data_IF_579086166789
#
_entry.id   IF_579086166789
#
_cell.length_a   1.000
_cell.length_b   1.000
_cell.length_c   1.000
_cell.angle_alpha   90.00
_cell.angle_beta   90.00
_cell.angle_gamma   90.00
#
_symmetry.space_group_name_H-M   'P 1'
#
loop_
_entity.id
_entity.type
_entity.pdbx_description
1 polymer ?
#
# COMPACT_ATOMS: atom_id res chain seq x y z
N UNK A 1 -1.45 -29.69 16.14
CA UNK A 1 -1.11 -28.89 14.35
C UNK A 1 0.01 -28.89 13.90
N UNK A 2 0.21 -29.46 12.39
CA UNK A 2 1.82 -29.22 11.99
C UNK A 2 1.67 -27.86 11.39
N UNK A 3 2.49 -27.06 11.47
CA UNK A 3 2.51 -25.86 11.23
C UNK A 3 2.97 -26.10 9.75
N UNK A 4 2.12 -25.44 8.84
CA UNK A 4 2.91 -25.54 7.38
C UNK A 4 3.77 -24.55 7.33
N UNK A 5 4.56 -25.17 6.74
CA UNK A 5 6.18 -24.38 6.67
C UNK A 5 5.46 -23.25 5.47
N UNK A 6 5.60 -22.53 5.69
CA UNK A 6 5.32 -21.00 4.42
C UNK A 6 6.86 -20.91 3.68
N UNK A 7 7.74 -21.60 4.18
CA UNK A 7 9.08 -21.07 3.14
C UNK A 7 9.13 -20.83 2.01
N UNK A 8 8.40 -22.17 1.21
CA UNK A 8 8.63 -22.49 -0.24
C UNK A 8 7.41 -21.81 -0.52
N UNK A 9 6.28 -20.73 0.14
CA UNK A 9 5.81 -20.16 -0.73
C UNK A 9 6.17 -18.77 -0.58
N UNK A 10 6.56 -18.50 0.42
CA UNK A 10 7.82 -17.11 0.71
C UNK A 10 9.02 -16.91 -0.67
N UNK A 11 9.85 -18.44 -0.88
CA UNK A 11 10.63 -18.25 -2.02
C UNK A 11 9.97 -18.30 -3.37
N UNK A 12 8.32 -19.05 -3.79
CA UNK A 12 8.37 -18.70 -4.69
C UNK A 12 7.61 -17.58 -5.29
N UNK A 13 6.88 -16.68 -4.16
CA UNK A 13 6.58 -15.33 -4.37
C UNK A 13 7.99 -14.41 -4.47
N UNK A 14 8.51 -14.45 -4.19
CA UNK A 14 10.17 -13.92 -4.36
C UNK A 14 10.89 -13.90 -5.43
N UNK A 15 10.43 -15.20 -6.41
CA UNK A 15 11.17 -15.25 -7.60
C UNK A 15 9.95 -15.18 -8.83
N UNK A 16 8.71 -14.83 -8.62
CA UNK A 16 8.02 -13.83 -9.32
C UNK A 16 8.22 -12.65 -10.05
N UNK A 17 7.98 -12.99 -11.42
CA UNK A 17 8.80 -11.44 -12.06
C UNK A 17 7.50 -11.08 -13.33
N UNK A 18 6.18 -11.90 -12.94
CA UNK A 18 5.32 -10.93 -13.91
C UNK A 18 3.61 -10.68 -13.18
N UNK A 19 2.62 -10.26 -13.62
CA UNK A 19 1.32 -10.36 -12.71
C UNK A 19 1.02 -11.34 -12.53
N UNK A 20 0.74 -12.30 -13.63
CA UNK A 20 0.23 -13.37 -14.20
C UNK A 20 0.98 -14.27 -13.17
N UNK A 21 1.77 -14.57 -13.06
CA UNK A 21 2.83 -15.72 -12.26
C UNK A 21 2.32 -15.30 -10.69
N UNK A 22 2.40 -13.80 -9.89
CA UNK A 22 2.28 -13.24 -9.03
C UNK A 22 0.64 -13.55 -8.47
N UNK A 23 -0.21 -13.65 -9.63
CA UNK A 23 -1.94 -13.92 -9.63
C UNK A 23 -1.86 -15.63 -8.96
N UNK A 24 -1.28 -16.50 -9.85
CA UNK A 24 -1.05 -17.65 -9.48
C UNK A 24 -0.71 -17.97 -7.96
N UNK A 25 0.50 -17.48 -7.66
CA UNK A 25 0.92 -17.24 -6.56
C UNK A 25 0.07 -17.03 -5.59
N UNK A 26 -0.81 -16.11 -5.47
CA UNK A 26 -2.09 -15.18 -4.83
C UNK A 26 -3.46 -16.32 -4.57
N UNK A 27 -3.56 -17.18 -5.59
CA UNK A 27 -4.12 -18.14 -5.91
C UNK A 27 -3.74 -19.41 -4.69
N UNK A 28 -2.50 -19.59 -5.17
CA UNK A 28 -2.01 -20.71 -4.43
C UNK A 28 -2.04 -20.41 -2.59
N UNK A 29 -1.88 -18.93 -2.30
CA UNK A 29 -1.76 -18.70 -0.79
C UNK A 29 -3.43 -19.17 -0.45
N UNK A 30 -3.99 -18.84 -0.88
CA UNK A 30 -5.61 -18.68 -0.45
C UNK A 30 -5.63 -20.12 -0.02
N UNK A 31 -5.29 -21.38 -0.82
CA UNK A 31 -5.29 -22.77 -0.91
C UNK A 31 -4.77 -23.33 0.64
N UNK A 32 -3.17 -22.81 0.36
CA UNK A 32 -2.17 -23.15 1.57
C UNK A 32 -2.70 -22.90 2.86
N UNK A 33 -3.52 -21.51 2.89
CA UNK A 33 -4.04 -20.73 4.13
C UNK A 33 -5.21 -21.50 4.65
N UNK A 34 -5.92 -21.81 3.86
CA UNK A 34 -7.38 -22.53 4.04
C UNK A 34 -8.47 -21.25 4.09
N UNK A 35 -8.40 -20.06 3.15
CA UNK A 35 -9.17 -19.36 3.86
C UNK A 35 -10.02 -18.66 2.29
N UNK A 36 -11.03 -18.21 2.15
CA UNK A 36 -12.44 -18.21 1.28
C UNK A 36 -11.22 -16.86 0.21
N UNK A 37 -10.67 -16.28 0.66
CA UNK A 37 -9.91 -15.21 -0.44
C UNK A 37 -8.62 -14.82 0.51
N UNK A 38 -7.74 -14.56 -0.77
CA UNK A 38 -6.70 -13.71 -0.97
C UNK A 38 -6.61 -12.59 -1.44
N UNK A 39 -6.45 -11.45 -1.37
CA UNK A 39 -5.89 -9.68 -2.54
C UNK A 39 -4.78 -9.36 -1.77
N UNK A 40 -4.50 -8.61 -2.79
CA UNK A 40 -3.08 -7.52 -2.74
C UNK A 40 -3.90 -6.32 -3.94
N UNK A 41 -3.48 -5.19 -3.29
CA UNK A 41 -3.86 -4.48 -3.74
C UNK A 41 -2.41 -3.14 -3.30
N UNK A 42 -2.14 -2.60 -4.87
CA UNK A 42 -1.10 -1.28 -4.36
C UNK A 42 -1.62 -0.56 -5.19
N UNK A 43 -1.35 1.11 -4.71
CA UNK A 43 -1.31 2.24 -5.20
C UNK A 43 0.07 2.93 -5.13
N UNK A 44 0.51 3.21 -6.32
CA UNK A 44 1.90 3.40 -6.54
C UNK A 44 1.56 5.59 -6.46
N UNK A 45 2.79 6.31 -5.91
CA UNK A 45 2.88 7.75 -5.94
C UNK A 45 2.05 8.62 -6.98
N UNK A 46 2.04 7.70 -8.24
CA UNK A 46 1.66 8.30 -9.01
C UNK A 46 0.19 8.13 -9.55
N UNK A 47 -0.99 7.47 -8.56
CA UNK A 47 -2.01 6.67 -8.58
C UNK A 47 -2.44 5.76 -9.47
N UNK A 48 -1.50 5.07 -10.18
CA UNK A 48 -1.64 3.85 -10.78
C UNK A 48 -2.16 2.61 -9.82
N UNK A 49 -3.06 2.31 -10.28
CA UNK A 49 -3.71 0.82 -9.21
C UNK A 49 -3.29 -0.34 -10.11
N UNK A 50 -2.68 -0.87 -8.77
CA UNK A 50 -2.08 -2.58 -9.35
C UNK A 50 -3.18 -3.63 -8.01
N UNK A 51 -3.56 -4.59 -8.41
CA UNK A 51 -4.86 -5.43 -7.75
C UNK A 51 -5.02 -6.78 -8.69
N UNK A 52 -4.65 -7.47 -7.34
CA UNK A 52 -5.07 -9.53 -7.71
C UNK A 52 -5.73 -9.92 -6.66
N UNK A 53 -6.65 -10.45 -6.84
CA UNK A 53 -7.57 -10.80 -5.82
C UNK A 53 -8.26 -12.19 -6.47
N UNK A 54 -8.58 -12.75 -5.25
CA UNK A 54 -9.06 -14.40 -5.94
C UNK A 54 -10.63 -14.13 -5.90
N UNK A 55 -10.97 -13.15 -5.63
CA UNK A 55 -12.45 -12.56 -5.51
C UNK A 55 -13.44 -13.04 -6.49
N UNK A 56 -14.76 -13.74 -7.02
CA UNK A 56 -15.87 -13.53 -8.26
C UNK A 56 -15.55 -12.96 -9.02
N UNK A 57 -15.95 -12.68 -10.55
CA UNK A 57 -15.83 -11.68 -11.20
C UNK A 57 -17.39 -10.64 -10.64
N UNK A 58 -18.03 -11.01 -10.56
CA UNK A 58 -19.09 -11.15 -10.02
C UNK A 58 -18.65 -10.09 -9.05
N UNK A 59 -18.73 -10.23 -7.87
CA UNK A 59 -18.09 -9.45 -6.08
C UNK A 59 -17.25 -8.20 -7.28
N UNK A 60 -16.24 -8.09 -7.56
CA UNK A 60 -15.74 -7.41 -8.89
C UNK A 60 -16.09 -6.43 -9.45
N UNK A 61 -17.12 -6.74 -10.21
CA UNK A 61 -18.39 -5.51 -10.87
C UNK A 61 -18.64 -5.12 -10.27
N UNK A 62 -19.76 -6.10 -8.88
CA UNK A 62 -19.99 -5.17 -7.70
C UNK A 62 -19.75 -4.07 -7.31
N UNK A 63 -18.66 -4.25 -6.59
CA UNK A 63 -17.71 -3.48 -5.70
C UNK A 63 -17.56 -2.15 -6.66
N UNK A 64 -16.58 -2.30 -8.00
CA UNK A 64 -16.47 -1.30 -8.80
C UNK A 64 -18.10 -0.28 -9.20
N UNK A 65 -19.15 -1.01 -9.60
CA UNK A 65 -20.25 -0.49 -9.59
C UNK A 65 -21.06 0.75 -8.86
N UNK A 66 -20.94 -0.20 -7.12
CA UNK A 66 -20.88 0.47 -6.43
C UNK A 66 -19.96 1.57 -5.61
N UNK A 67 -19.21 1.71 -6.53
CA UNK A 67 -17.82 2.58 -6.05
C UNK A 67 -17.70 2.07 -4.25
N UNK A 68 -17.32 1.01 -3.50
CA UNK A 68 -17.17 0.78 -2.76
C UNK A 68 -15.84 1.24 -1.59
N UNK A 69 -14.87 1.02 -3.11
CA UNK A 69 -13.35 1.81 -2.66
C UNK A 69 -13.63 3.13 -1.67
N UNK A 70 -14.59 3.60 -1.92
CA UNK A 70 -15.21 5.20 -0.75
C UNK A 70 -15.62 4.74 0.16
N UNK A 71 -16.31 3.94 0.65
CA UNK A 71 -16.82 3.56 1.65
C UNK A 71 -16.15 2.23 2.42
N UNK A 72 -15.42 1.60 1.86
CA UNK A 72 -14.73 0.55 2.73
C UNK A 72 -13.96 0.76 3.82
N UNK A 73 -14.53 0.18 4.86
CA UNK A 73 -13.84 0.53 6.07
C UNK A 73 -12.29 0.04 6.29
N UNK A 74 -11.84 -0.95 5.72
CA UNK A 74 -10.78 -1.81 5.38
C UNK A 74 -9.97 -0.82 4.46
N UNK A 75 -10.26 -0.57 3.32
CA UNK A 75 -9.63 0.49 2.81
C UNK A 75 -9.23 1.88 3.26
N UNK A 76 -10.05 2.81 3.95
CA UNK A 76 -10.27 3.95 4.45
C UNK A 76 -9.59 3.60 5.60
N UNK A 77 -9.81 2.82 6.78
CA UNK A 77 -9.17 2.49 7.94
C UNK A 77 -7.70 1.95 8.24
N UNK A 78 -6.92 1.90 7.05
CA UNK A 78 -5.77 0.77 6.55
C UNK A 78 -4.88 2.29 6.43
N UNK A 79 -5.46 3.33 5.82
CA UNK A 79 -4.01 4.81 5.58
C UNK A 79 -3.95 5.22 7.21
N UNK A 80 -4.09 4.90 8.20
CA UNK A 80 -3.39 5.31 9.22
C UNK A 80 -3.14 4.30 10.65
N UNK A 81 -3.00 3.35 9.65
CA UNK A 81 -2.71 1.50 9.97
C UNK A 81 -1.47 0.89 9.59
N UNK A 82 -0.21 0.79 10.53
CA UNK A 82 0.93 -0.03 10.37
C UNK A 82 0.70 -1.66 10.40
N UNK A 83 0.12 -2.20 11.71
CA UNK A 83 -0.18 -3.39 12.31
C UNK A 83 -1.24 -3.88 11.40
N UNK A 84 -1.19 -5.40 11.08
CA UNK A 84 -1.99 -6.34 10.78
C UNK A 84 -3.13 -5.83 11.53
N UNK A 85 -4.70 -5.58 10.65
CA UNK A 85 -5.42 -5.22 11.72
C UNK A 85 -6.79 -6.34 11.20
N UNK A 86 -7.31 -6.93 12.39
CA UNK A 86 -8.64 -7.71 11.67
C UNK A 86 -9.77 -6.30 11.59
N UNK A 87 -10.64 -7.07 10.75
CA UNK A 87 -12.14 -6.21 10.24
C UNK A 87 -12.94 -5.76 11.16
N UNK A 88 -12.96 -6.13 12.16
CA UNK A 88 -13.84 -6.13 13.05
C UNK A 88 -13.29 -4.89 13.69
N UNK A 89 -11.85 -4.81 13.95
CA UNK A 89 -11.51 -3.11 14.78
C UNK A 89 -11.84 -1.84 13.97
N UNK A 90 -12.41 -2.63 12.18
CA UNK A 90 -12.67 -1.30 11.72
C UNK A 90 -14.14 -0.28 12.11
N UNK A 91 -14.40 0.73 11.65
CA UNK A 91 -15.76 1.45 11.69
C UNK A 91 -16.52 1.04 10.87
N UNK A 92 -17.20 0.28 11.46
CA UNK A 92 -18.55 -0.53 10.94
C UNK A 92 -19.91 0.37 11.38
N UNK A 93 -19.95 1.57 12.26
CA UNK A 93 -21.11 2.14 12.68
C UNK A 93 -22.18 2.92 11.87
N UNK A 94 -21.63 3.27 10.77
CA UNK A 94 -22.28 3.85 9.18
C UNK A 94 -23.25 2.93 8.51
N UNK A 95 -24.77 3.19 8.43
CA UNK A 95 -25.37 2.32 7.23
C UNK A 95 -24.15 1.70 6.22
N UNK A 96 -23.87 2.64 5.18
CA UNK A 96 -23.08 2.01 4.17
C UNK A 96 -22.16 1.37 4.09
N UNK A 97 -21.53 1.44 4.96
CA UNK A 97 -20.46 0.45 5.71
C UNK A 97 -20.91 -1.29 5.85
N UNK A 98 -22.35 -1.56 6.53
CA UNK A 98 -22.86 -2.33 6.45
C UNK A 98 -23.63 -2.61 5.59
N UNK A 99 -23.99 -1.66 4.93
CA UNK A 99 -24.51 -2.70 3.41
C UNK A 99 -23.55 -3.11 2.89
N UNK A 100 -22.29 -2.65 2.58
CA UNK A 100 -21.12 -3.04 1.83
C UNK A 100 -20.99 -4.11 2.59
N UNK A 101 -20.92 -4.29 3.84
CA UNK A 101 -20.48 -5.97 4.15
C UNK A 101 -21.53 -7.24 4.41
N UNK A 102 -23.04 -6.61 4.27
CA UNK A 102 -23.79 -7.21 4.09
C UNK A 102 -24.00 -8.04 2.36
N UNK A 103 -23.19 -7.28 1.27
CA UNK A 103 -23.21 -7.54 -0.06
C UNK A 103 -22.14 -8.58 -0.09
N UNK A 104 -20.98 -8.16 0.69
CA UNK A 104 -19.59 -8.77 0.76
C UNK A 104 -19.93 -10.04 0.80
N UNK A 105 -20.53 -10.45 2.01
CA UNK A 105 -21.03 -11.83 2.74
C UNK A 105 -21.81 -12.40 1.80
N UNK A 106 -22.60 -11.74 1.25
CA UNK A 106 -23.41 -12.32 0.17
C UNK A 106 -23.05 -12.99 -0.95
N UNK A 107 -22.27 -12.08 -1.65
CA UNK A 107 -20.94 -12.51 -2.80
C UNK A 107 -19.67 -13.67 -2.00
N UNK A 108 -19.93 -14.17 -1.10
CA UNK A 108 -18.83 -14.81 -0.92
C UNK A 108 -17.52 -14.71 -0.33
N UNK A 109 -17.62 -12.98 -0.04
CA UNK A 109 -16.17 -12.77 0.46
C UNK A 109 -15.72 -13.58 2.00
N UNK A 110 -16.41 -13.44 2.58
CA UNK A 110 -16.41 -13.74 4.03
C UNK A 110 -17.12 -13.19 4.87
N UNK A 111 -17.44 -13.98 6.47
CA UNK A 111 -17.56 -12.89 7.24
C UNK A 111 -16.47 -12.37 8.33
N UNK A 112 -15.09 -12.97 8.12
CA UNK A 112 -13.65 -12.35 9.05
C UNK A 112 -13.15 -12.38 7.71
N UNK A 113 -12.06 -11.22 8.39
CA UNK A 113 -10.89 -10.70 7.50
C UNK A 113 -9.86 -10.00 8.43
N UNK A 114 -8.43 -10.66 7.47
CA UNK A 114 -7.86 -9.37 8.04
C UNK A 114 -7.06 -8.71 7.21
N UNK A 115 -6.33 -7.71 7.35
CA UNK A 115 -5.40 -6.58 6.26
C UNK A 115 -4.25 -6.43 6.88
N UNK A 116 -2.71 -6.52 6.18
CA UNK A 116 -1.61 -5.87 6.66
C UNK A 116 -1.91 -4.96 5.41
N UNK A 117 -1.46 -3.25 5.88
CA UNK A 117 -1.15 -2.22 5.31
C UNK A 117 0.46 -2.00 4.98
N UNK A 118 0.70 -1.90 3.52
CA UNK A 118 2.44 -1.84 3.66
C UNK A 118 2.56 -0.83 2.99
N UNK A 119 3.69 -0.28 3.44
CA UNK A 119 4.39 1.29 2.43
C UNK A 119 5.55 1.00 1.83
N UNK A 120 5.77 1.26 0.75
CA UNK A 120 6.48 1.00 -0.42
C UNK A 120 7.82 2.27 -0.53
N UNK A 121 9.30 2.01 -0.49
CA UNK A 121 9.90 2.51 -0.30
C UNK A 121 10.08 4.15 -1.78
N UNK A 122 9.06 3.74 -2.49
CA UNK A 122 8.54 4.96 -3.18
C UNK A 122 7.12 5.49 -2.71
N UNK A 123 6.67 5.60 -1.69
CA UNK A 123 5.78 6.03 -1.69
C UNK A 123 4.28 5.34 -1.58
N UNK A 124 4.89 4.13 -2.17
CA UNK A 124 3.23 2.99 -2.36
C UNK A 124 2.75 2.81 -1.18
N UNK A 125 1.25 2.63 -1.61
CA UNK A 125 0.50 2.10 -0.75
C UNK A 125 0.02 0.82 -1.13
N UNK A 126 0.02 -0.28 -0.32
CA UNK A 126 -0.67 -1.67 -0.33
C UNK A 126 -1.06 -2.04 1.13
N UNK A 127 -1.98 -2.92 0.79
CA UNK A 127 -2.73 -3.90 1.16
C UNK A 127 -3.04 -4.96 0.69
N UNK A 128 -2.09 -6.25 1.70
CA UNK A 128 -3.08 -7.32 1.92
C UNK A 128 -3.84 -7.83 2.46
N UNK A 129 -4.67 -8.35 2.29
CA UNK A 129 -5.85 -8.93 2.89
C UNK A 129 -6.47 -10.46 2.39
N UNK A 130 -6.95 -11.05 3.55
CA UNK A 130 -7.71 -12.41 3.62
C UNK A 130 -8.60 -12.61 4.56
N UNK A 131 -9.27 -13.16 3.79
CA UNK A 131 -10.86 -13.33 4.23
C UNK A 131 -11.52 -14.97 4.62
N UNK A 132 -12.38 -14.83 5.17
CA UNK A 132 -12.89 -16.26 5.58
C UNK A 132 -13.87 -16.50 6.05
N UNK A 133 -15.01 -17.70 6.01
CA UNK A 133 -16.11 -17.68 6.28
C UNK A 133 -16.16 -18.83 7.96
N UNK A 134 -15.70 -18.43 8.63
CA UNK A 134 -15.26 -19.08 10.28
C UNK A 134 -16.22 -18.23 11.15
N UNK A 135 -16.51 -18.92 12.31
CA UNK A 135 -17.24 -18.07 13.46
C UNK A 135 -15.85 -17.57 13.97
N UNK A 136 -16.55 -16.64 15.04
CA UNK A 136 -15.42 -16.08 16.22
C UNK A 136 -14.36 -16.71 16.74
N UNK A 137 -14.49 -17.63 17.06
CA UNK A 137 -13.69 -19.14 17.97
C UNK A 137 -12.01 -19.32 16.95
N UNK A 138 -13.14 -19.57 16.31
CA UNK A 138 -12.34 -20.19 15.28
C UNK A 138 -11.16 -19.13 14.17
N UNK A 139 -12.02 -18.06 13.85
CA UNK A 139 -11.13 -16.94 13.14
C UNK A 139 -10.21 -16.37 14.34
N UNK A 140 -10.46 -16.26 15.72
CA UNK A 140 -9.88 -15.82 16.84
C UNK A 140 -8.71 -16.75 16.86
N UNK A 141 -8.75 -18.02 16.85
CA UNK A 141 -7.50 -18.95 17.03
C UNK A 141 -6.74 -18.96 15.96
N UNK A 142 -7.41 -18.69 14.62
CA UNK A 142 -6.64 -18.65 13.52
C UNK A 142 -5.96 -17.18 13.27
N UNK A 143 -6.02 -15.77 13.64
CA UNK A 143 -5.32 -15.05 13.64
C UNK A 143 -3.93 -15.01 14.86
N UNK A 144 -4.43 -15.31 16.63
CA UNK A 144 -3.66 -15.71 16.97
C UNK A 144 -1.85 -16.17 16.42
N UNK A 145 -2.26 -17.54 15.23
CA UNK A 145 -1.42 -18.15 14.66
C UNK A 145 -0.56 -17.79 13.51
N UNK A 146 -1.17 -17.17 12.68
CA UNK A 146 -1.21 -16.83 11.42
C UNK A 146 -1.10 -15.60 11.47
N UNK A 147 -1.04 -14.58 11.96
CA UNK A 147 -0.74 -12.81 12.26
C UNK A 147 1.28 -13.10 11.86
N UNK A 148 1.71 -13.50 12.15
CA UNK A 148 3.23 -13.67 12.18
C UNK A 148 3.71 -13.96 10.25
N UNK A 149 2.85 -14.88 9.32
CA UNK A 149 2.98 -15.70 8.72
C UNK A 149 2.45 -14.63 7.45
N UNK A 150 1.16 -13.38 8.04
CA UNK A 150 0.92 -12.75 7.09
C UNK A 150 1.51 -11.43 6.90
N UNK A 151 2.05 -10.76 8.17
CA UNK A 151 3.08 -10.05 7.82
C UNK A 151 4.01 -10.50 6.91
N UNK A 152 4.58 -11.31 6.94
CA UNK A 152 6.10 -12.23 6.25
C UNK A 152 5.46 -12.09 4.67
N UNK A 153 3.98 -13.03 4.43
CA UNK A 153 3.30 -12.84 2.88
C UNK A 153 3.28 -11.65 2.40
N UNK A 154 2.86 -10.29 2.94
CA UNK A 154 2.15 -9.47 2.46
C UNK A 154 3.68 -8.64 1.97
N UNK A 155 4.70 -8.94 2.82
CA UNK A 155 5.76 -7.75 2.74
C UNK A 155 6.36 -8.54 1.19
N UNK A 156 6.63 -9.67 1.63
CA UNK A 156 7.03 -10.58 0.30
C UNK A 156 6.38 -10.72 -1.51
N UNK A 157 4.96 -10.63 -0.93
CA UNK A 157 4.28 -10.17 -2.32
C UNK A 157 4.29 -8.72 -2.64
N UNK A 158 4.60 -7.84 -2.12
CA UNK A 158 4.54 -6.18 -2.36
C UNK A 158 5.78 -5.72 -2.67
N UNK A 159 7.03 -6.61 -2.29
CA UNK A 159 8.46 -6.43 -2.65
C UNK A 159 8.41 -7.26 -4.18
N UNK A 160 8.03 -8.33 -4.44
CA UNK A 160 7.75 -8.84 -6.19
C UNK A 160 6.74 -7.97 -7.16
N UNK A 161 5.75 -7.46 -6.25
CA UNK A 161 4.95 -6.37 -6.87
C UNK A 161 6.34 -4.71 -7.21
N UNK A 162 6.64 -4.88 -6.66
CA UNK A 162 7.40 -3.35 -6.76
C UNK A 162 8.57 -3.92 -7.80
N UNK A 163 9.29 -5.26 -7.96
CA UNK A 163 10.18 -5.46 -8.90
C UNK A 163 9.40 -5.44 -10.15
N UNK A 164 8.08 -6.34 -10.31
CA UNK A 164 7.18 -6.10 -11.37
C UNK A 164 7.77 -4.83 -12.58
N UNK A 165 6.87 -4.13 -11.38
CA UNK A 165 6.14 -2.58 -11.34
C UNK A 165 7.90 -1.98 -12.21
N UNK A 166 9.18 -1.61 -11.24
CA UNK A 166 10.15 -1.44 -11.25
C UNK A 166 10.88 -1.37 -12.78
N UNK A 167 10.72 -3.06 -12.81
CA UNK A 167 11.15 -3.47 -13.99
C UNK A 167 10.37 -2.74 -15.16
N UNK A 168 9.08 -2.48 -14.99
CA UNK A 168 8.22 -2.04 -16.08
C UNK A 168 8.23 0.05 -15.81
N UNK A 169 8.94 0.49 -15.27
CA UNK A 169 9.16 2.10 -15.08
C UNK A 169 9.73 2.78 -15.42
N UNK A 170 9.92 3.86 -15.97
CA UNK A 170 10.71 4.89 -16.61
C UNK A 170 12.06 5.54 -15.95
N UNK A 171 12.91 5.66 -16.67
CA UNK A 171 14.18 6.16 -15.96
C UNK A 171 14.41 7.01 -14.85
N UNK A 172 15.50 6.22 -14.12
CA UNK A 172 15.49 6.26 -12.64
C UNK A 172 15.91 8.00 -12.14
N UNK A 173 14.64 8.58 -11.90
CA UNK A 173 14.18 10.37 -11.67
C UNK A 173 15.91 10.24 -10.78
N UNK A 174 16.45 11.33 -11.40
CA UNK A 174 17.47 11.58 -10.91
C UNK A 174 17.63 12.40 -9.37
N UNK A 175 18.47 11.51 -8.60
CA UNK A 175 18.62 11.83 -7.21
C UNK A 175 18.82 13.46 -6.63
N UNK A 176 18.06 13.41 -5.89
CA UNK A 176 17.80 14.86 -5.06
C UNK A 176 19.81 15.07 -4.68
N UNK A 177 20.21 16.17 -4.83
CA UNK A 177 21.71 16.66 -4.21
C UNK A 177 20.96 16.74 -2.65
N UNK A 178 21.64 16.86 -1.66
CA UNK A 178 21.59 17.35 -0.55
C UNK A 178 21.08 18.87 0.08
N UNK A 179 21.48 19.63 -0.98
CA UNK A 179 21.16 20.96 -1.01
C UNK A 179 19.50 21.42 -1.52
N UNK A 180 18.97 20.19 -2.09
CA UNK A 180 17.86 20.42 -2.94
C UNK A 180 16.67 19.56 -1.96
N UNK A 181 17.59 18.63 -1.59
CA UNK A 181 16.78 17.90 -0.45
C UNK A 181 16.50 18.55 1.05
N UNK A 182 17.38 19.52 1.48
CA UNK A 182 17.80 20.09 2.52
C UNK A 182 16.63 21.00 2.35
N UNK A 183 16.43 22.14 1.34
CA UNK A 183 15.74 23.21 0.50
C UNK A 183 14.16 22.64 0.85
N UNK A 184 13.94 22.18 0.06
CA UNK A 184 12.49 21.20 0.09
C UNK A 184 12.02 20.80 1.48
N UNK A 185 13.15 20.07 2.23
CA UNK A 185 12.57 19.64 4.04
C UNK A 185 12.24 21.03 4.45
N UNK A 186 12.41 22.10 4.51
CA UNK A 186 12.83 23.37 5.13
C UNK A 186 11.43 24.17 4.78
N UNK A 187 11.20 24.08 3.18
CA UNK A 187 9.82 24.41 2.87
C UNK A 187 8.48 23.17 2.90
N UNK A 188 8.75 22.34 3.51
CA UNK A 188 7.98 21.54 3.94
C UNK A 188 7.52 22.08 5.68
N UNK A 189 8.60 22.21 6.45
CA UNK A 189 8.58 22.56 7.71
C UNK A 189 7.66 24.13 7.59
N UNK A 190 7.35 24.48 6.85
CA UNK A 190 6.46 26.00 6.29
C UNK A 190 7.62 26.91 6.54
N UNK A 191 8.91 26.84 5.98
CA UNK A 191 9.48 27.88 5.98
C UNK A 191 9.25 28.64 4.68
N UNK A 192 9.48 29.87 4.66
CA UNK A 192 9.77 31.16 3.45
C UNK A 192 11.07 31.36 2.94
N UNK A 193 11.04 31.24 1.87
CA UNK A 193 12.54 31.03 1.24
C UNK A 193 13.29 31.64 2.11
N UNK A 194 13.02 33.35 2.31
CA UNK A 194 14.19 34.20 2.63
C UNK A 194 14.49 33.37 4.33
N UNK A 195 13.37 32.93 5.02
CA UNK A 195 14.08 32.00 6.52
C UNK A 195 14.73 30.48 5.75
N UNK A 196 14.29 30.05 5.21
CA UNK A 196 15.11 29.00 4.16
C UNK A 196 16.59 29.45 3.82
N UNK A 197 16.69 30.40 3.60
CA UNK A 197 17.85 31.16 2.73
C UNK A 197 18.84 31.50 3.93
N UNK A 198 17.98 32.09 4.74
CA UNK A 198 19.17 32.18 5.99
C UNK A 198 19.82 31.04 6.93
N UNK A 199 18.49 30.10 7.09
CA UNK A 199 18.88 28.74 8.00
C UNK A 199 19.87 28.53 7.17
N UNK A 200 20.27 28.31 5.64
CA UNK A 200 21.29 27.68 4.72
C UNK A 200 22.49 28.35 4.76
N UNK A 201 22.15 29.60 5.14
CA UNK A 201 23.45 30.80 4.95
C UNK A 201 23.96 31.03 3.50
N UNK A 202 22.69 31.05 2.69
CA UNK A 202 23.08 31.21 0.98
C UNK A 202 21.97 31.92 1.12
N UNK A 203 22.23 32.48 -0.47
CA UNK A 203 20.64 33.68 -1.21
C UNK A 203 19.89 32.95 -1.46
N UNK A 204 19.01 33.89 -1.57
CA UNK A 204 17.28 33.58 -1.34
C UNK A 204 17.00 33.26 -3.10
N UNK A 205 18.49 33.79 -3.93
CA UNK A 205 18.36 33.41 -5.56
C UNK A 205 19.13 32.12 -5.52
N UNK A 206 19.83 31.45 -4.86
CA UNK A 206 20.74 30.45 -4.75
C UNK A 206 19.13 29.50 -4.26
N UNK A 207 18.02 29.60 -2.71
CA UNK A 207 17.27 28.40 -3.02
C UNK A 207 16.36 28.48 -4.23
N UNK A 208 15.78 29.65 -5.04
CA UNK A 208 15.11 29.37 -5.72
C UNK A 208 16.27 28.34 -7.07
N UNK A 209 17.24 28.08 -7.24
CA UNK A 209 18.27 27.75 -7.91
C UNK A 209 17.91 26.06 -7.45
N UNK A 210 18.17 26.09 -6.47
CA UNK A 210 17.67 24.35 -5.75
C UNK A 210 16.38 24.03 -5.92
N UNK A 211 15.15 24.91 -5.92
CA UNK A 211 13.84 24.64 -5.55
C UNK A 211 13.18 24.44 -7.07
N UNK A 212 13.96 24.81 -8.21
CA UNK A 212 14.31 24.90 -9.82
C UNK A 212 14.76 23.21 -10.26
N UNK A 213 15.64 23.40 -9.79
CA UNK A 213 16.51 21.94 -9.90
C UNK A 213 15.42 20.92 -9.47
N UNK A 214 15.14 20.79 -7.83
CA UNK A 214 14.28 19.76 -7.28
C UNK A 214 13.23 19.42 -8.18
N UNK A 215 12.23 20.82 -8.45
CA UNK A 215 11.10 20.57 -9.26
C UNK A 215 11.48 19.50 -10.48
N UNK A 216 12.01 20.05 -11.56
CA UNK A 216 12.73 19.66 -12.31
C UNK A 216 12.49 17.74 -12.47
N UNK A 217 13.63 17.22 -11.55
CA UNK A 217 14.42 16.42 -11.46
C UNK A 217 13.12 15.55 -10.60
N UNK A 218 12.04 15.80 -10.21
CA UNK A 218 10.99 15.43 -9.43
C UNK A 218 9.67 15.42 -10.46
N UNK A 219 9.96 15.85 -11.60
CA UNK A 219 8.74 16.51 -12.42
C UNK A 219 7.27 17.06 -11.91
N UNK A 220 7.84 17.97 -10.86
CA UNK A 220 6.86 18.56 -10.42
C UNK A 220 6.44 19.74 -11.00
N UNK A 221 5.27 20.36 -11.02
CA UNK A 221 4.97 21.62 -11.51
C UNK A 221 4.88 22.55 -10.98
N UNK A 222 4.95 22.82 -9.33
CA UNK A 222 4.86 23.75 -8.60
C UNK A 222 5.98 23.17 -7.77
N UNK A 223 6.53 24.45 -6.74
CA UNK A 223 7.24 23.81 -5.50
C UNK A 223 6.23 23.15 -4.31
N UNK A 224 4.87 23.10 -4.22
CA UNK A 224 4.21 23.04 -3.48
C UNK A 224 4.13 21.26 -3.75
N UNK A 225 4.23 20.88 -5.04
CA UNK A 225 3.59 19.42 -5.61
C UNK A 225 5.33 19.22 -5.10
N UNK A 226 6.25 19.46 -5.67
CA UNK A 226 7.64 19.24 -5.99
C UNK A 226 7.53 18.54 -3.93
N UNK A 227 7.26 19.38 -3.10
CA UNK A 227 7.50 19.20 -2.03
C UNK A 227 6.48 18.07 -1.27
N UNK A 228 5.35 17.76 -1.92
CA UNK A 228 4.68 16.93 -1.80
C UNK A 228 5.21 15.60 -2.43
N UNK A 229 5.63 15.32 -3.36
CA UNK A 229 6.33 14.43 -4.05
C UNK A 229 7.55 14.10 -3.41
N UNK A 230 8.28 14.55 -2.97
CA UNK A 230 9.47 14.58 -2.32
C UNK A 230 9.19 14.02 -1.10
N UNK A 231 8.46 14.17 -0.12
CA UNK A 231 7.87 13.47 1.04
C UNK A 231 6.88 11.71 0.72
N UNK A 232 6.25 12.15 -0.71
CA UNK A 232 5.14 10.49 -0.84
C UNK A 232 6.53 9.66 -1.48
N UNK A 233 7.48 10.17 -2.07
CA UNK A 233 8.70 9.53 -2.83
C UNK A 233 9.84 8.68 -1.79
N UNK A 234 9.76 9.67 -0.87
CA UNK A 234 10.62 9.16 0.49
C UNK A 234 12.09 9.81 0.36
N UNK A 235 12.33 11.06 -0.49
CA UNK A 235 13.53 11.42 -0.69
C UNK A 235 13.69 12.58 0.29
N UNK A 236 12.09 13.07 1.36
CA UNK A 236 12.77 13.78 2.70
C UNK A 236 11.76 13.49 3.46
N UNK A 237 12.04 13.70 4.95
CA UNK A 237 11.14 13.71 6.11
C UNK A 237 11.04 15.26 7.02
N UNK A 238 10.46 14.75 7.43
CA UNK A 238 9.64 16.34 8.16
C UNK A 238 9.13 15.77 9.63
#
# INVERSE_FOLDING_TARGET
MTERNLTPALEAIGAVRTLDSLREQIVGLRDLLDVAHVTYHSVNSTGRQYAVHTHSPEWQGRYMERGYFKIDPVVLGSFQRFQPADWKSFDWSSRPAREFFRDAVAYGVGNQGMTVPIRGPGGQFALFSVSAQMDDEEWSAWCRTRTGDLIALAHTTNAAALQIEGAAAAPAMQALSPREAETLRLLALGYSRAKAAESLSISEHTIRVYIESARLKLGAQNTIHAVARALSDGHITV
#
